data_IF_064494960903
#
_entry.id   IF_064494960903
#
_cell.length_a   1.000
_cell.length_b   1.000
_cell.length_c   1.000
_cell.angle_alpha   90.00
_cell.angle_beta   90.00
_cell.angle_gamma   90.00
#
_symmetry.space_group_name_H-M   'P 1'
#
loop_
_entity.id
_entity.type
_entity.pdbx_description
1 polymer ?
#
# COMPACT_ATOMS: atom_id res chain seq x y z
N UNK A 1 20.92 7.08 -12.75
CA UNK A 1 20.07 5.99 -12.52
C UNK A 1 19.66 6.26 -14.21
N UNK A 2 19.44 5.12 -14.89
CA UNK A 2 19.10 5.32 -16.50
C UNK A 2 17.41 5.26 -16.41
N UNK A 3 16.58 5.87 -17.46
CA UNK A 3 15.38 5.84 -17.30
C UNK A 3 14.22 4.83 -17.14
N UNK A 4 15.37 3.51 -17.80
CA UNK A 4 14.92 1.82 -18.16
C UNK A 4 15.08 1.55 -16.31
N UNK A 5 15.53 1.68 -15.82
CA UNK A 5 16.17 1.33 -14.75
C UNK A 5 15.25 2.00 -13.49
N UNK A 6 14.45 2.91 -13.81
CA UNK A 6 13.54 3.50 -12.63
C UNK A 6 12.30 2.89 -12.97
N UNK A 7 11.86 2.80 -14.42
CA UNK A 7 10.64 2.38 -15.00
C UNK A 7 10.48 1.06 -14.19
N UNK A 8 11.44 0.13 -14.64
CA UNK A 8 11.53 -1.78 -13.78
C UNK A 8 11.27 -1.41 -12.23
N UNK A 9 12.15 0.09 -11.59
CA UNK A 9 11.53 -0.16 -10.49
C UNK A 9 10.51 -0.04 -9.69
N UNK A 10 9.46 0.92 -10.47
CA UNK A 10 8.34 1.35 -10.02
C UNK A 10 7.43 0.13 -10.66
N UNK A 11 7.80 -0.18 -11.72
CA UNK A 11 6.72 -1.43 -11.68
C UNK A 11 7.32 -2.83 -10.93
N UNK A 12 8.19 -2.76 -10.44
CA UNK A 12 8.53 -3.92 -9.08
C UNK A 12 7.73 -3.60 -7.73
N UNK A 13 7.91 -2.16 -7.76
CA UNK A 13 7.30 -1.61 -6.21
C UNK A 13 6.00 -1.69 -6.60
N UNK A 14 5.09 -1.72 -7.63
CA UNK A 14 3.63 -1.41 -8.02
C UNK A 14 3.22 -2.57 -8.03
N UNK A 15 4.39 -3.58 -8.16
CA UNK A 15 4.03 -5.08 -7.96
C UNK A 15 3.88 -5.55 -6.28
N UNK A 16 4.84 -5.14 -5.61
CA UNK A 16 4.99 -5.26 -4.36
C UNK A 16 3.55 -5.44 -3.56
N UNK A 17 2.98 -3.61 -3.87
CA UNK A 17 2.01 -3.10 -3.76
C UNK A 17 0.44 -4.26 -3.71
N UNK A 18 1.02 -4.90 -4.99
CA UNK A 18 -0.64 -5.34 -5.88
C UNK A 18 -0.17 -6.86 -4.29
N UNK A 19 0.55 -6.92 -4.52
CA UNK A 19 0.52 -8.63 -3.43
C UNK A 19 0.28 -8.24 -2.03
N UNK A 20 0.50 -7.41 -1.60
CA UNK A 20 0.44 -6.66 -0.42
C UNK A 20 -1.16 -6.70 0.01
N UNK A 21 -2.06 -6.47 -0.92
CA UNK A 21 -3.48 -6.12 -1.22
C UNK A 21 -3.88 -7.96 -1.74
N UNK A 22 -3.66 -8.05 -1.87
CA UNK A 22 -4.05 -9.65 -2.40
C UNK A 22 -3.96 -9.76 -3.61
N UNK A 23 -3.13 -8.90 -4.61
CA UNK A 23 -3.28 -9.72 -6.09
C UNK A 23 -4.30 -8.61 -6.62
N UNK A 24 -4.21 -7.06 -6.56
CA UNK A 24 -5.00 -6.51 -7.21
C UNK A 24 -4.31 -6.06 -8.96
N UNK A 25 -5.06 -6.10 -9.63
CA UNK A 25 -4.43 -6.07 -11.54
C UNK A 25 -4.51 -4.62 -11.64
N UNK A 26 -3.11 -3.63 -11.69
CA UNK A 26 -2.93 -2.49 -12.07
C UNK A 26 -2.21 -2.15 -13.53
N UNK A 27 -3.08 -1.05 -13.57
CA UNK A 27 -2.55 0.18 -14.73
C UNK A 27 -1.68 1.31 -14.30
N UNK A 28 -0.77 1.72 -15.55
CA UNK A 28 -0.28 3.11 -14.99
C UNK A 28 -1.72 4.02 -15.18
N UNK A 29 -2.20 5.09 -14.51
CA UNK A 29 -2.50 6.05 -14.64
C UNK A 29 -1.89 7.24 -14.85
N UNK A 30 -1.68 8.05 -16.27
CA UNK A 30 -0.95 9.22 -16.14
C UNK A 30 -2.13 10.26 -15.74
N UNK A 31 -3.27 10.46 -15.58
CA UNK A 31 -4.20 11.50 -16.43
C UNK A 31 -4.25 11.97 -14.84
N UNK A 32 -4.51 11.79 -14.04
CA UNK A 32 -3.99 12.67 -12.59
C UNK A 32 -3.23 13.18 -11.75
N UNK A 33 -1.35 12.67 -12.23
CA UNK A 33 -0.74 12.93 -11.07
C UNK A 33 0.15 14.44 -11.93
N UNK A 34 1.10 14.81 -10.64
CA UNK A 34 1.61 15.60 -10.82
C UNK A 34 2.92 15.27 -11.36
N UNK A 35 3.61 16.06 -12.80
CA UNK A 35 4.31 15.54 -13.50
C UNK A 35 5.83 14.75 -12.93
N UNK A 36 5.65 14.95 -11.78
CA UNK A 36 7.57 14.13 -11.00
C UNK A 36 6.99 12.97 -10.48
N UNK A 37 5.29 12.45 -10.69
CA UNK A 37 4.82 11.38 -10.01
C UNK A 37 4.37 10.27 -11.35
N UNK A 38 4.53 8.84 -10.57
CA UNK A 38 3.14 7.71 -11.63
C UNK A 38 2.84 7.35 -10.56
N UNK A 39 1.46 7.29 -10.95
CA UNK A 39 0.32 6.52 -10.41
C UNK A 39 -0.23 5.50 -11.11
N UNK A 40 -0.21 4.28 -10.11
CA UNK A 40 -0.85 3.12 -10.95
C UNK A 40 -2.69 2.87 -9.82
N UNK A 41 -3.26 2.58 -10.90
CA UNK A 41 -4.54 2.26 -10.66
C UNK A 41 -4.68 0.98 -10.80
N UNK A 42 -5.51 0.38 -9.70
CA UNK A 42 -6.05 -0.53 -10.06
C UNK A 42 -7.60 -1.03 -9.04
N UNK A 43 -8.23 -2.31 -9.57
CA UNK A 43 -9.23 -2.54 -8.51
C UNK A 43 -9.25 -3.89 -7.62
N UNK A 44 -10.12 -3.94 -7.16
CA UNK A 44 -9.86 -5.52 -6.31
C UNK A 44 -11.32 -5.36 -5.38
N UNK A 45 -12.59 -6.56 -6.48
CA UNK A 45 -13.79 -6.17 -5.74
C UNK A 45 -14.02 -4.72 -5.89
N UNK A 46 -15.37 -4.23 -5.30
CA UNK A 46 -15.95 -2.78 -4.91
C UNK A 46 -14.66 -1.58 -4.59
N UNK A 47 -13.90 -2.05 -5.04
CA UNK A 47 -12.59 -0.49 -4.28
C UNK A 47 -11.95 -0.71 -5.59
N UNK A 48 -11.72 0.63 -5.48
CA UNK A 48 -10.59 1.19 -6.48
C UNK A 48 -9.19 1.56 -5.75
N UNK A 49 -8.45 0.88 -6.00
CA UNK A 49 -6.68 1.27 -5.30
C UNK A 49 -6.00 2.32 -6.53
N UNK A 50 -5.21 2.77 -5.60
CA UNK A 50 -4.71 3.74 -6.09
C UNK A 50 -2.83 3.61 -5.57
N UNK A 51 -1.79 3.82 -5.91
CA UNK A 51 -0.56 3.53 -5.47
C UNK A 51 0.29 4.98 -5.95
N UNK A 52 0.90 5.70 -5.59
CA UNK A 52 1.90 6.84 -6.02
C UNK A 52 3.09 6.64 -5.98
N UNK A 53 3.85 6.73 -7.24
CA UNK A 53 5.50 7.25 -6.99
C UNK A 53 6.36 8.36 -6.95
N UNK A 54 7.34 8.97 -6.52
CA UNK A 54 7.87 10.00 -6.74
C UNK A 54 9.06 9.91 -7.42
N UNK A 55 9.43 10.69 -7.76
CA UNK A 55 10.60 10.66 -9.39
C UNK A 55 11.63 9.66 -9.03
N UNK A 56 11.85 9.29 -7.76
CA UNK A 56 12.84 8.43 -7.42
C UNK A 56 12.39 7.03 -7.44
N UNK A 57 11.33 6.46 -7.71
CA UNK A 57 10.78 5.60 -7.63
C UNK A 57 10.22 5.20 -6.19
N UNK A 58 10.21 5.52 -5.49
CA UNK A 58 9.56 5.77 -3.98
C UNK A 58 8.36 5.98 -3.77
N UNK A 59 7.82 4.57 -3.06
CA UNK A 59 6.08 4.57 -2.95
C UNK A 59 6.10 5.83 -1.85
N UNK A 60 5.21 6.63 -2.32
CA UNK A 60 4.49 8.19 -1.36
C UNK A 60 3.18 7.91 -0.92
N UNK A 61 2.46 6.97 -1.72
CA UNK A 61 0.55 7.25 -1.21
C UNK A 61 0.08 5.78 -1.46
N UNK A 62 -0.51 5.34 -0.76
CA UNK A 62 -1.88 4.23 -1.48
C UNK A 62 -3.12 4.84 -0.47
N UNK A 63 -4.22 4.59 -1.87
CA UNK A 63 -5.45 5.14 -1.55
C UNK A 63 -6.48 3.71 -1.93
N UNK A 64 -7.33 3.66 -1.36
CA UNK A 64 -8.44 2.88 -1.54
C UNK A 64 -9.54 3.71 -1.69
N UNK A 65 -10.35 3.75 -3.05
CA UNK A 65 -11.46 4.48 -3.40
C UNK A 65 -12.95 3.71 -2.98
N UNK A 66 -13.72 3.91 -3.03
CA UNK A 66 -15.04 3.06 -2.63
C UNK A 66 -16.41 3.97 -2.56
N UNK A 67 -17.60 3.17 -3.19
CA UNK A 67 -18.86 4.08 -3.01
C UNK A 67 -19.67 3.56 -1.68
N UNK A 68 -20.01 4.39 -0.86
CA UNK A 68 -20.68 4.11 0.27
C UNK A 68 -21.86 5.40 0.65
N UNK A 69 -22.86 4.71 1.13
CA UNK A 69 -24.16 5.51 1.27
C UNK A 69 -24.32 6.64 0.32
N UNK A 70 -24.34 6.32 -1.16
CA UNK A 70 -24.38 7.08 -2.16
C UNK A 70 -23.09 8.30 -2.66
N UNK A 71 -22.15 8.04 -2.27
CA UNK A 71 -20.72 9.11 -1.80
C UNK A 71 -19.82 8.30 -2.06
N UNK A 72 -18.59 9.05 -2.81
CA UNK A 72 -17.55 8.25 -3.53
C UNK A 72 -16.53 8.77 -1.90
N UNK A 73 -15.95 7.92 -1.06
CA UNK A 73 -14.82 7.64 -0.12
C UNK A 73 -13.93 7.29 -0.39
N UNK A 74 -12.39 7.72 0.07
CA UNK A 74 -11.09 7.20 0.33
C UNK A 74 -10.64 7.03 1.75
N UNK A 75 -10.20 5.66 1.54
CA UNK A 75 -9.17 5.62 3.16
C UNK A 75 -7.62 5.85 1.62
N UNK A 76 -6.73 6.52 2.84
CA UNK A 76 -5.47 7.19 1.96
C UNK A 76 -4.48 7.05 3.05
N UNK A 77 -3.43 6.35 2.83
CA UNK A 77 -1.80 7.14 3.73
C UNK A 77 -0.72 7.80 2.79
N UNK A 78 -0.19 8.86 3.22
CA UNK A 78 0.36 9.52 2.28
C UNK A 78 2.29 9.54 3.20
N UNK A 79 3.25 9.41 2.06
CA UNK A 79 4.21 10.12 3.18
C UNK A 79 4.46 11.32 2.87
N UNK A 80 5.31 11.69 4.10
CA UNK A 80 5.44 13.44 3.73
C UNK A 80 7.21 13.66 3.30
N UNK A 81 7.18 14.41 3.50
CA UNK A 81 8.89 15.13 3.07
C UNK A 81 9.88 14.65 4.20
N UNK A 82 9.50 14.09 5.44
CA UNK A 82 10.51 13.51 6.45
C UNK A 82 10.29 12.24 6.39
N UNK A 83 9.65 11.65 5.13
CA UNK A 83 9.81 10.14 5.34
C UNK A 83 8.16 9.14 6.23
N UNK A 84 7.79 10.20 6.59
CA UNK A 84 7.11 9.31 7.82
C UNK A 84 5.19 9.29 7.01
N UNK A 85 4.63 7.91 7.37
CA UNK A 85 3.31 8.40 6.71
C UNK A 85 2.28 8.96 7.81
N UNK A 86 1.24 9.08 7.05
CA UNK A 86 0.19 10.02 7.77
C UNK A 86 -0.96 9.35 6.78
N UNK A 87 -2.21 9.57 7.69
CA UNK A 87 -3.48 8.56 7.25
C UNK A 87 -4.59 8.79 7.36
N UNK A 88 -5.43 8.84 6.55
CA UNK A 88 -7.06 9.42 7.03
C UNK A 88 -7.75 8.24 6.52
N UNK A 89 -8.47 7.77 7.18
CA UNK A 89 -9.42 5.83 7.71
C UNK A 89 -10.23 6.25 7.04
N UNK A 90 -11.43 5.48 6.15
CA UNK A 90 -12.61 5.59 6.43
C UNK A 90 -12.96 4.11 6.46
N UNK A 91 -14.27 3.68 7.71
CA UNK A 91 -14.70 2.30 8.01
C UNK A 91 -14.30 1.40 7.10
N UNK A 92 -15.17 1.60 5.81
CA UNK A 92 -15.35 0.51 4.45
C UNK A 92 -13.99 -0.07 4.68
N UNK A 93 -12.95 0.47 4.31
CA UNK A 93 -11.66 -0.39 4.26
C UNK A 93 -10.83 -0.19 4.94
N UNK A 94 -10.96 -0.33 6.04
CA UNK A 94 -10.08 -0.19 7.09
C UNK A 94 -8.92 -1.24 7.36
N UNK A 95 -9.70 -2.54 6.89
CA UNK A 95 -8.96 -3.67 7.20
C UNK A 95 -8.27 -3.86 6.30
N UNK A 96 -8.95 -3.44 5.10
CA UNK A 96 -7.79 -3.53 3.28
C UNK A 96 -6.55 -2.87 3.62
N UNK A 97 -6.78 -1.59 4.37
CA UNK A 97 -5.27 -0.75 4.49
C UNK A 97 -4.30 -1.22 5.55
N UNK A 98 -5.06 -1.61 6.50
CA UNK A 98 -4.42 -2.25 7.91
C UNK A 98 -3.73 -3.55 7.55
N UNK A 99 -4.14 -4.41 6.55
CA UNK A 99 -3.50 -5.89 6.11
C UNK A 99 -2.55 -5.35 4.94
N UNK A 100 -3.03 -4.66 4.51
CA UNK A 100 -1.85 -4.36 2.90
C UNK A 100 -0.56 -3.31 3.69
N UNK A 101 -1.10 -2.58 4.67
CA UNK A 101 0.63 -1.82 5.46
C UNK A 101 0.89 -2.47 5.98
N UNK A 102 0.82 -3.88 6.81
CA UNK A 102 1.38 -4.56 7.50
C UNK A 102 2.32 -5.82 6.83
N UNK A 103 1.83 -6.08 5.40
CA UNK A 103 2.57 -6.80 4.24
C UNK A 103 3.82 -5.84 3.85
N UNK A 104 3.55 -4.52 3.87
CA UNK A 104 4.68 -3.23 3.20
C UNK A 104 5.27 -3.42 4.67
N UNK A 105 5.83 -3.91 4.85
CA UNK A 105 5.98 -3.49 6.51
C UNK A 105 5.96 -2.06 7.28
N UNK A 106 4.05 -1.32 6.88
CA UNK A 106 4.44 0.00 7.71
C UNK A 106 3.43 -0.27 8.78
N UNK A 107 4.29 0.02 9.53
CA UNK A 107 3.92 -0.38 11.11
C UNK A 107 4.17 0.57 12.33
N UNK A 108 3.87 1.71 11.29
CA UNK A 108 3.93 3.21 12.59
C UNK A 108 3.13 3.29 13.62
N UNK A 109 3.12 3.94 14.79
CA UNK A 109 2.07 3.30 15.56
C UNK A 109 1.11 4.65 15.26
N UNK A 110 0.75 5.68 14.42
CA UNK A 110 0.15 7.16 13.82
C UNK A 110 -0.75 6.19 12.91
N UNK A 111 0.01 5.66 12.51
CA UNK A 111 -0.92 4.56 11.18
C UNK A 111 -1.75 3.29 12.07
N UNK A 112 -1.47 2.59 12.56
CA UNK A 112 -1.84 1.58 13.64
C UNK A 112 -3.10 2.06 14.73
N UNK A 113 -2.70 3.04 15.44
CA UNK A 113 -4.05 3.97 15.86
C UNK A 113 -4.92 4.77 15.17
N UNK A 114 -4.86 5.06 13.50
CA UNK A 114 -5.86 5.46 12.74
C UNK A 114 -6.21 4.03 12.22
N UNK A 115 -6.02 3.12 12.81
CA UNK A 115 -6.92 1.91 12.08
C UNK A 115 -8.60 1.89 13.13
N UNK A 116 -7.82 2.00 14.54
CA UNK A 116 -8.64 2.05 15.56
C UNK A 116 -8.56 -0.02 16.15
N UNK A 117 -9.41 0.24 17.71
CA UNK A 117 -9.93 -1.20 17.52
C UNK A 117 -11.36 -1.76 16.97
N UNK A 118 -11.12 -2.54 16.15
CA UNK A 118 -10.35 -4.09 16.54
C UNK A 118 -9.53 -4.38 15.14
N UNK A 119 -9.71 -3.34 14.69
CA UNK A 119 -8.23 -3.58 13.34
C UNK A 119 -7.64 -3.57 13.20
N UNK A 120 -6.79 -3.61 14.74
CA UNK A 120 -5.45 -4.12 15.02
C UNK A 120 -5.06 -5.51 14.60
N UNK A 121 -4.18 -6.18 13.78
CA UNK A 121 -3.77 -7.30 13.41
C UNK A 121 -3.71 -8.19 14.38
N UNK A 122 -4.54 -9.30 14.72
CA UNK A 122 -3.50 -10.47 15.99
C UNK A 122 -2.73 -11.21 15.61
N UNK A 123 -1.30 -11.64 15.95
CA UNK A 123 -0.50 -12.13 15.94
C UNK A 123 -0.85 -13.51 14.94
N UNK A 124 -1.94 -14.07 15.02
CA UNK A 124 -2.40 -15.03 13.58
C UNK A 124 -3.15 -14.91 12.42
N UNK A 125 -3.47 -13.91 12.48
CA UNK A 125 -3.54 -12.63 11.17
C UNK A 125 -2.58 -12.23 10.64
N UNK A 126 -1.71 -11.98 11.28
CA UNK A 126 -0.43 -11.51 10.56
C UNK A 126 0.97 -12.84 10.34
N UNK A 127 0.70 -13.90 11.05
CA UNK A 127 1.26 -14.73 10.54
C UNK A 127 0.77 -15.50 9.26
N UNK A 128 -0.67 -15.24 8.89
CA UNK A 128 -1.55 -15.96 7.86
C UNK A 128 -0.76 -14.76 6.44
N UNK A 129 -1.16 -13.76 6.85
CA UNK A 129 -0.37 -12.60 5.99
C UNK A 129 0.81 -12.79 5.70
N UNK A 130 1.84 -12.87 6.48
CA UNK A 130 3.40 -13.37 6.39
C UNK A 130 3.43 -14.61 4.64
N UNK A 131 2.37 -15.82 5.48
CA UNK A 131 2.43 -16.86 4.79
C UNK A 131 1.76 -17.38 3.49
N UNK A 132 0.94 -16.05 3.10
CA UNK A 132 0.29 -15.99 1.48
C UNK A 132 1.00 -15.00 1.16
N UNK A 133 1.89 -13.99 1.41
CA UNK A 133 2.74 -12.77 0.84
C UNK A 133 4.01 -13.57 -0.12
N UNK A 134 4.03 -13.63 -1.66
CA UNK A 134 5.23 -14.21 -2.00
C UNK A 134 6.39 -13.78 -1.56
N UNK A 135 7.82 -14.60 -0.89
CA UNK A 135 8.83 -14.04 -0.59
C UNK A 135 9.77 -12.95 -1.31
N UNK A 136 9.43 -12.97 -2.56
CA UNK A 136 10.41 -11.85 -3.06
C UNK A 136 9.73 -10.55 -2.78
N UNK A 137 8.49 -10.32 -2.17
CA UNK A 137 7.92 -8.98 -1.59
C UNK A 137 7.90 -8.90 0.12
N UNK A 138 8.39 -9.83 0.67
CA UNK A 138 8.62 -9.35 1.98
C UNK A 138 9.49 -8.13 2.52
N UNK A 139 8.67 -7.29 3.41
CA UNK A 139 9.79 -6.37 4.35
C UNK A 139 11.06 -7.22 4.19
N UNK A 140 12.08 -6.24 4.48
CA UNK A 140 13.55 -6.59 4.93
C UNK A 140 13.35 -7.37 6.26
N UNK A 141 12.45 -6.28 7.01
CA UNK A 141 12.04 -6.72 8.23
C UNK A 141 11.68 -8.13 8.81
N UNK A 142 11.23 -9.03 8.02
CA UNK A 142 10.96 -10.18 7.93
C UNK A 142 11.97 -11.22 7.71
N UNK A 143 12.41 -10.80 6.29
CA UNK A 143 13.80 -11.63 6.31
C UNK A 143 15.34 -11.67 7.44
N UNK A 144 14.77 -9.91 7.82
CA UNK A 144 16.02 -10.67 9.07
C UNK A 144 15.62 -11.39 10.09
N UNK A 145 14.70 -11.43 10.44
CA UNK A 145 13.88 -12.25 11.42
C UNK A 145 14.19 -13.52 11.31
N UNK A 146 13.81 -14.16 10.12
CA UNK A 146 14.14 -15.47 9.61
C UNK A 146 15.81 -15.95 9.58
N UNK A 147 16.85 -14.74 9.87
CA UNK A 147 18.25 -15.27 9.77
C UNK A 147 18.66 -15.60 11.19
N UNK A 148 17.76 -15.44 11.90
CA UNK A 148 18.06 -15.43 13.77
C UNK A 148 17.91 -16.66 13.83
#
# INVERSE_FOLDING_TARGET
MEIKDLKEKVEWEAQRVAAAFGGVEWHPDLSFCPPEQVEYRGKLNDFDFGCRFDESGRLVSISIDYFDEGRYRTTRIVKDDLGQWHGHYRPGARVLMARGSYCLGIEEEQILAGYGEPYLLSAHEKLELRLSMPREFWPQKWLDEQAQ
#
